data_IF_146716617578
#
_entry.id   IF_146716617578
#
_cell.length_a   1.000
_cell.length_b   1.000
_cell.length_c   1.000
_cell.angle_alpha   90.00
_cell.angle_beta   90.00
_cell.angle_gamma   90.00
#
_symmetry.space_group_name_H-M   'P 1'
#
loop_
_entity.id
_entity.type
_entity.pdbx_description
1 polymer ?
#
# COMPACT_ATOMS: atom_id res chain seq x y z
N UNK A 1 29.84 -17.88 3.40
CA UNK A 1 29.19 -17.70 2.22
C UNK A 1 27.78 -16.54 2.92
N UNK A 2 26.79 -17.63 3.53
CA UNK A 2 25.97 -17.26 4.02
C UNK A 2 25.42 -15.74 4.80
N UNK A 3 26.55 -15.82 6.00
CA UNK A 3 26.77 -15.13 6.74
C UNK A 3 27.22 -13.32 6.57
N UNK A 4 28.10 -13.62 5.16
CA UNK A 4 28.49 -12.26 4.32
C UNK A 4 27.36 -12.02 3.96
N UNK A 5 26.79 -12.69 3.32
CA UNK A 5 25.39 -12.27 2.24
C UNK A 5 24.60 -11.72 3.67
N UNK A 6 24.39 -12.36 4.93
CA UNK A 6 23.27 -11.73 5.50
C UNK A 6 23.89 -9.97 5.86
N UNK A 7 24.86 -9.91 6.59
CA UNK A 7 25.27 -8.93 6.89
C UNK A 7 25.78 -7.86 5.16
N UNK A 8 25.93 -8.32 4.20
CA UNK A 8 25.88 -7.00 3.52
C UNK A 8 24.38 -6.92 2.89
N UNK A 9 23.32 -7.54 2.97
CA UNK A 9 21.38 -7.29 2.97
C UNK A 9 21.12 -6.46 4.35
N UNK A 10 21.55 -6.45 5.19
CA UNK A 10 21.56 -5.73 6.49
C UNK A 10 22.25 -4.57 6.55
N UNK A 11 22.80 -4.77 5.93
CA UNK A 11 24.03 -3.42 6.24
C UNK A 11 22.65 -2.28 4.98
N UNK A 12 22.63 -3.05 3.50
CA UNK A 12 21.94 -2.26 2.54
C UNK A 12 20.73 -1.71 2.59
N UNK A 13 19.65 -2.77 3.46
CA UNK A 13 18.43 -2.14 3.45
C UNK A 13 18.50 -1.26 4.72
N UNK A 14 19.07 -1.02 5.62
CA UNK A 14 18.45 0.16 6.55
C UNK A 14 19.40 1.54 6.27
N UNK A 15 20.65 1.18 5.29
CA UNK A 15 21.22 2.56 4.50
C UNK A 15 20.18 4.03 3.98
N UNK A 16 20.49 4.98 4.88
CA UNK A 16 19.65 6.18 5.22
C UNK A 16 18.31 5.89 5.66
N UNK A 17 18.16 5.21 6.59
CA UNK A 17 16.56 4.89 7.42
C UNK A 17 16.85 5.07 8.85
N UNK A 18 16.78 6.59 9.54
CA UNK A 18 16.63 6.37 10.62
C UNK A 18 16.16 5.76 11.62
N UNK A 19 16.50 4.91 12.85
CA UNK A 19 16.38 3.88 13.66
C UNK A 19 15.87 3.22 12.80
N UNK A 20 16.47 2.39 11.85
CA UNK A 20 15.94 1.43 11.48
C UNK A 20 15.96 -0.15 11.85
N UNK A 21 14.61 -0.71 11.80
CA UNK A 21 14.91 -2.17 12.32
C UNK A 21 14.68 -2.84 10.83
N UNK A 22 15.91 -3.88 10.87
CA UNK A 22 16.34 -4.34 9.67
C UNK A 22 16.12 -6.17 10.35
N UNK A 23 15.25 -6.30 9.10
CA UNK A 23 15.46 -8.10 9.42
C UNK A 23 16.19 -8.73 8.13
N UNK A 24 16.33 -9.54 7.94
CA UNK A 24 17.19 -10.91 6.85
C UNK A 24 16.95 -11.64 7.36
N UNK A 25 16.42 -12.54 6.29
CA UNK A 25 15.99 -13.97 6.16
C UNK A 25 16.71 -14.52 5.04
N UNK A 26 17.43 -15.59 5.35
CA UNK A 26 18.77 -16.25 4.21
C UNK A 26 18.74 -17.76 4.65
N UNK A 27 17.76 -18.30 3.06
CA UNK A 27 17.59 -19.69 2.66
C UNK A 27 18.61 -20.70 2.18
N UNK A 28 19.50 -21.35 1.75
CA UNK A 28 20.03 -22.12 0.94
C UNK A 28 19.91 -23.79 1.26
N UNK A 29 19.47 -24.47 -0.09
CA UNK A 29 19.29 -25.39 -0.07
C UNK A 29 21.00 -26.23 -1.15
N UNK A 30 21.24 -26.73 -0.58
CA UNK A 30 22.02 -27.80 -1.40
C UNK A 30 21.95 -28.92 -1.46
N UNK A 31 22.03 -29.94 -2.85
CA UNK A 31 21.43 -31.01 -3.07
C UNK A 31 22.92 -32.11 -3.47
N UNK A 32 23.44 -32.88 -2.76
CA UNK A 32 24.56 -33.80 -3.21
C UNK A 32 24.60 -34.93 -4.27
N UNK A 33 23.84 -34.63 -5.13
CA UNK A 33 23.57 -35.86 -6.31
C UNK A 33 24.76 -35.93 -6.35
N UNK A 34 24.17 -37.25 -7.84
CA UNK A 34 25.41 -37.30 -8.77
C UNK A 34 26.06 -36.14 -9.74
N UNK A 35 25.17 -35.27 -9.60
CA UNK A 35 25.24 -33.57 -9.79
C UNK A 35 24.53 -32.43 -9.04
N UNK A 36 25.65 -31.63 -8.54
CA UNK A 36 24.94 -30.27 -7.73
C UNK A 36 24.16 -29.39 -7.90
N UNK A 37 23.60 -29.69 -6.94
CA UNK A 37 21.96 -28.97 -7.41
C UNK A 37 22.24 -27.87 -6.06
N UNK A 38 21.80 -26.77 -6.54
CA UNK A 38 22.04 -25.51 -5.16
C UNK A 38 20.45 -24.58 -5.27
N UNK A 39 20.34 -24.28 -4.44
CA UNK A 39 19.03 -22.96 -4.28
C UNK A 39 19.50 -21.73 -2.93
N UNK A 40 19.00 -20.58 -3.64
CA UNK A 40 19.80 -19.76 -2.85
C UNK A 40 18.51 -18.48 -2.97
N UNK A 41 18.00 -17.97 -1.21
CA UNK A 41 16.94 -16.93 -1.41
C UNK A 41 17.55 -16.28 0.16
N UNK A 42 17.23 -15.29 -0.70
CA UNK A 42 17.95 -14.00 0.93
C UNK A 42 16.60 -12.88 0.29
N UNK A 43 16.39 -12.44 1.90
CA UNK A 43 15.33 -11.35 1.68
C UNK A 43 15.35 -10.98 2.99
N UNK A 44 15.60 -9.21 2.33
CA UNK A 44 15.73 -8.03 3.60
C UNK A 44 14.63 -7.26 3.32
N UNK A 45 14.29 -6.43 4.93
CA UNK A 45 13.30 -5.48 5.11
C UNK A 45 13.39 -4.53 6.23
N UNK A 46 13.80 -3.43 5.83
CA UNK A 46 13.94 -1.98 6.97
C UNK A 46 12.92 -1.53 6.82
N UNK A 47 12.71 -1.05 7.56
CA UNK A 47 11.50 0.05 8.21
C UNK A 47 11.63 0.88 9.82
N UNK A 48 10.64 1.97 9.61
CA UNK A 48 11.35 2.90 10.96
C UNK A 48 9.83 3.80 11.43
N UNK A 49 9.69 3.73 12.65
CA UNK A 49 8.27 5.11 12.88
C UNK A 49 8.80 6.27 12.75
N UNK A 50 9.89 6.47 13.27
CA UNK A 50 10.23 7.89 12.93
C UNK A 50 10.85 7.82 11.13
N UNK A 51 10.90 7.27 10.30
CA UNK A 51 11.75 7.45 8.91
C UNK A 51 10.50 7.43 8.17
N UNK A 52 10.48 8.52 6.89
CA UNK A 52 9.36 8.28 5.89
C UNK A 52 9.72 6.29 5.18
N UNK A 53 11.15 6.30 5.12
CA UNK A 53 11.69 5.13 3.94
C UNK A 53 11.27 4.10 4.83
N UNK A 54 10.91 2.89 3.82
CA UNK A 54 11.10 1.76 3.98
C UNK A 54 11.77 1.38 3.04
N UNK A 55 12.57 -0.06 3.05
CA UNK A 55 13.24 -0.72 1.93
C UNK A 55 13.20 -2.12 2.05
N UNK A 56 12.90 -3.06 0.69
CA UNK A 56 12.97 -4.18 0.54
C UNK A 56 14.14 -4.43 -0.68
N UNK A 57 15.07 -5.80 -0.16
CA UNK A 57 15.39 -6.08 -1.12
C UNK A 57 15.63 -7.87 -1.18
N UNK A 58 15.56 -8.52 -2.59
CA UNK A 58 15.22 -9.70 -2.18
C UNK A 58 16.30 -10.41 -3.43
N UNK A 59 17.16 -11.70 -3.35
CA UNK A 59 17.79 -11.81 -3.81
C UNK A 59 17.66 -13.52 -4.25
N UNK A 60 17.39 -14.65 -5.28
CA UNK A 60 16.94 -15.83 -5.30
C UNK A 60 18.05 -15.85 -6.69
N UNK A 61 18.61 -17.52 -6.55
CA UNK A 61 18.95 -18.03 -7.40
C UNK A 61 19.48 -19.37 -7.30
N UNK A 62 18.79 -20.54 -8.55
CA UNK A 62 18.37 -21.66 -8.57
C UNK A 62 19.73 -21.69 -9.60
N UNK A 63 20.51 -22.88 -9.00
CA UNK A 63 21.22 -23.67 -9.96
C UNK A 63 21.11 -25.46 -10.64
N UNK A 64 19.58 -25.86 -10.58
CA UNK A 64 19.61 -27.22 -11.09
C UNK A 64 20.41 -27.94 -11.29
N UNK A 65 19.93 -29.39 -10.87
CA UNK A 65 21.28 -30.51 -11.34
C UNK A 65 21.19 -30.82 -12.46
N UNK A 66 19.82 -30.75 -13.65
CA UNK A 66 19.53 -31.31 -14.55
C UNK A 66 19.04 -30.39 -15.53
N UNK A 67 19.68 -28.78 -15.53
CA UNK A 67 19.17 -27.84 -16.50
C UNK A 67 20.14 -27.10 -16.99
N UNK A 68 20.59 -26.47 -17.46
CA UNK A 68 21.75 -25.82 -17.49
C UNK A 68 21.42 -24.23 -17.59
N UNK A 69 20.07 -23.96 -17.74
CA UNK A 69 19.36 -22.99 -17.01
C UNK A 69 19.19 -22.39 -16.06
N UNK A 70 20.61 -21.92 -15.24
CA UNK A 70 20.67 -21.22 -14.25
C UNK A 70 20.08 -20.15 -13.95
N UNK A 71 19.35 -19.60 -12.96
CA UNK A 71 18.32 -18.36 -13.07
C UNK A 71 18.82 -17.92 -11.95
N UNK A 72 18.75 -16.11 -12.03
CA UNK A 72 19.16 -15.57 -11.10
C UNK A 72 17.82 -14.34 -10.72
N UNK A 73 17.63 -13.75 -10.00
CA UNK A 73 16.41 -12.98 -9.79
C UNK A 73 16.97 -11.88 -8.62
N UNK A 74 17.21 -10.76 -8.86
CA UNK A 74 17.27 -9.30 -8.04
C UNK A 74 15.86 -8.56 -7.77
N UNK A 75 15.52 -8.29 -6.42
CA UNK A 75 14.42 -6.95 -6.31
C UNK A 75 15.21 -6.10 -5.56
N UNK A 76 14.73 -4.82 -5.84
CA UNK A 76 15.15 -3.95 -4.67
C UNK A 76 13.93 -2.73 -4.81
N UNK A 77 13.30 -2.27 -3.46
CA UNK A 77 12.03 -2.04 -3.44
C UNK A 77 12.49 -0.88 -2.63
N UNK A 78 11.89 0.59 -2.87
CA UNK A 78 11.85 1.36 -1.50
C UNK A 78 10.55 2.09 -1.50
N UNK A 79 10.24 2.64 -0.51
CA UNK A 79 8.68 3.39 -0.44
C UNK A 79 9.00 4.85 0.38
N UNK A 80 8.58 5.48 0.23
CA UNK A 80 8.16 6.95 0.69
C UNK A 80 7.34 7.13 1.12
N UNK A 81 6.94 7.59 2.28
CA UNK A 81 5.17 7.41 2.64
C UNK A 81 5.60 8.07 4.40
N UNK A 82 4.93 9.56 4.00
CA UNK A 82 5.15 10.54 5.31
C UNK A 82 4.52 10.28 6.71
N UNK A 83 5.01 10.52 7.60
CA UNK A 83 4.39 10.38 8.97
C UNK A 83 2.85 11.26 9.11
N UNK A 84 2.21 10.55 9.50
CA UNK A 84 0.38 11.15 9.48
C UNK A 84 -0.13 10.99 10.94
N UNK A 85 -0.89 12.14 11.26
CA UNK A 85 -1.89 12.20 12.36
C UNK A 85 -2.28 10.95 12.83
N UNK A 86 -2.04 10.34 13.73
CA UNK A 86 -3.16 8.90 14.07
C UNK A 86 -4.26 9.92 15.01
N UNK A 87 -4.08 10.72 16.11
CA UNK A 87 -4.96 10.75 16.78
C UNK A 87 -5.82 12.37 16.52
N UNK A 88 -5.42 13.09 15.81
CA UNK A 88 -6.36 14.30 15.21
C UNK A 88 -6.65 14.38 13.94
N UNK A 89 -8.31 14.43 14.10
CA UNK A 89 -8.87 14.52 12.51
C UNK A 89 -8.10 16.06 11.90
N UNK A 90 -8.45 17.01 12.51
CA UNK A 90 -7.94 18.61 11.99
C UNK A 90 -6.41 18.47 11.61
N UNK A 91 -5.63 17.41 12.33
CA UNK A 91 -3.93 17.98 11.52
C UNK A 91 -3.97 16.88 10.62
N UNK A 92 -4.80 15.29 10.70
CA UNK A 92 -4.66 14.74 9.40
C UNK A 92 -5.21 15.25 8.40
N UNK A 93 -6.28 16.30 8.09
CA UNK A 93 -6.54 16.67 6.72
C UNK A 93 -6.13 18.14 6.16
N UNK A 94 -4.70 17.75 6.75
CA UNK A 94 -4.14 19.69 6.91
C UNK A 94 -2.68 18.84 6.36
N UNK A 95 -2.41 17.63 6.61
CA UNK A 95 -0.77 16.53 6.28
C UNK A 95 -1.27 16.57 4.80
N UNK A 96 -0.30 16.42 4.02
CA UNK A 96 -0.33 15.76 2.82
C UNK A 96 0.10 14.31 2.72
N UNK A 97 -0.39 13.21 2.40
CA UNK A 97 -0.02 11.90 2.58
C UNK A 97 0.34 11.43 1.33
N UNK A 98 0.78 11.87 0.63
CA UNK A 98 1.84 11.58 -0.73
C UNK A 98 2.89 11.14 -0.62
N UNK A 99 2.82 9.67 -0.92
CA UNK A 99 3.52 8.89 -0.99
C UNK A 99 4.08 8.65 -2.50
N UNK A 100 5.43 7.53 -2.30
CA UNK A 100 6.07 6.96 -3.56
C UNK A 100 6.59 5.86 -3.26
N UNK A 101 6.48 4.69 -4.22
CA UNK A 101 7.07 3.28 -4.36
C UNK A 101 8.10 3.21 -5.74
N UNK A 102 9.09 3.24 -5.41
CA UNK A 102 10.39 2.64 -6.51
C UNK A 102 10.76 1.10 -6.66
N UNK A 103 10.52 0.59 -7.78
CA UNK A 103 10.86 -0.56 -7.56
C UNK A 103 11.87 -1.63 -8.61
N UNK A 104 12.85 -1.99 -8.70
CA UNK A 104 13.91 -2.15 -9.62
C UNK A 104 13.18 -3.92 -9.53
N UNK A 105 13.51 -5.08 -10.40
CA UNK A 105 13.34 -6.05 -11.11
C UNK A 105 14.29 -6.76 -11.84
N UNK A 106 15.59 -6.96 -11.54
CA UNK A 106 15.82 -7.68 -12.79
C UNK A 106 16.37 -9.64 -12.84
N UNK A 107 15.92 -10.52 -13.52
CA UNK A 107 16.15 -11.84 -13.65
C UNK A 107 16.24 -12.20 -15.41
N UNK A 108 17.42 -12.32 -15.40
CA UNK A 108 17.99 -13.02 -16.41
C UNK A 108 18.84 -11.95 -17.02
N UNK A 109 18.27 -11.91 -18.63
CA UNK A 109 18.64 -10.42 -18.89
C UNK A 109 17.17 -9.04 -19.12
N UNK A 110 16.22 -9.94 -18.65
CA UNK A 110 14.98 -8.81 -18.10
C UNK A 110 15.65 -8.01 -17.38
N UNK A 111 14.75 -6.71 -17.95
CA UNK A 111 14.80 -6.00 -16.39
C UNK A 111 13.59 -5.03 -16.44
N UNK A 112 13.03 -4.33 -14.91
CA UNK A 112 11.63 -4.23 -15.01
C UNK A 112 12.01 -2.81 -13.74
N UNK A 113 11.52 -1.39 -14.06
CA UNK A 113 11.07 -0.90 -12.99
C UNK A 113 9.80 0.03 -13.10
N UNK A 114 9.39 -0.27 -11.36
CA UNK A 114 8.06 0.14 -10.81
C UNK A 114 8.09 1.69 -10.46
N UNK A 115 7.76 3.04 -11.00
CA UNK A 115 7.77 4.21 -10.35
C UNK A 115 6.12 4.13 -10.14
N UNK A 116 6.06 4.73 -8.16
CA UNK A 116 4.37 4.87 -7.99
C UNK A 116 4.59 6.26 -7.35
N UNK A 117 3.26 6.80 -7.69
CA UNK A 117 3.04 8.18 -6.73
C UNK A 117 1.42 7.91 -6.48
N UNK A 118 0.95 8.13 -5.20
CA UNK A 118 0.24 8.25 -4.62
C UNK A 118 -0.83 9.24 -3.48
N UNK A 119 -1.61 9.45 -4.05
CA UNK A 119 -1.71 11.04 -3.52
C UNK A 119 -3.33 11.16 -3.11
N UNK A 120 -3.66 12.22 -2.03
CA UNK A 120 -5.02 12.71 -1.80
C UNK A 120 -5.45 13.98 -3.14
N UNK A 121 -6.76 13.44 -3.67
CA UNK A 121 -7.77 14.77 -4.60
C UNK A 121 -8.01 15.94 -3.20
N UNK A 122 -8.01 17.27 -3.75
CA UNK A 122 -8.98 17.72 -3.32
C UNK A 122 -10.08 17.90 -3.07
N UNK A 123 -10.84 16.76 -4.14
CA UNK A 123 -12.41 16.77 -4.19
C UNK A 123 -12.44 16.10 -2.78
N UNK A 124 -11.67 14.62 -2.20
CA UNK A 124 -11.67 14.32 -1.23
C UNK A 124 -11.20 14.78 0.49
N UNK A 125 -10.95 15.68 0.11
CA UNK A 125 -10.65 16.79 1.20
C UNK A 125 -12.07 17.63 1.43
N UNK A 126 -12.23 17.91 0.60
CA UNK A 126 -13.41 18.85 0.36
C UNK A 126 -14.96 18.12 0.65
N UNK A 127 -14.79 16.29 0.17
CA UNK A 127 -15.72 15.61 0.71
C UNK A 127 -15.69 15.30 2.23
N UNK A 128 -14.47 14.55 3.19
CA UNK A 128 -14.66 14.87 3.80
C UNK A 128 -14.99 16.41 4.69
N UNK A 129 -14.27 17.31 4.59
CA UNK A 129 -14.71 18.52 5.49
C UNK A 129 -16.17 18.53 5.44
N UNK A 130 -16.97 18.49 3.90
CA UNK A 130 -18.14 19.26 4.06
C UNK A 130 -19.29 18.34 3.93
N UNK A 131 -19.21 16.86 3.33
CA UNK A 131 -20.12 16.01 3.41
C UNK A 131 -20.03 14.53 3.96
N UNK A 132 -18.74 14.46 4.86
CA UNK A 132 -18.95 13.40 5.09
C UNK A 132 -19.52 13.37 7.35
N UNK A 133 -20.59 12.31 6.81
CA UNK A 133 -21.20 12.51 8.76
C UNK A 133 -20.37 12.21 9.96
N UNK A 134 -19.35 11.42 9.39
CA UNK A 134 -18.40 10.43 10.15
C UNK A 134 -17.73 11.84 10.82
N UNK A 135 -16.95 12.57 9.57
CA UNK A 135 -16.23 13.54 10.07
C UNK A 135 -17.31 14.99 10.81
N UNK A 136 -18.05 15.64 10.80
CA UNK A 136 -19.20 16.40 11.03
C UNK A 136 -19.06 16.04 12.59
N UNK A 137 -19.22 14.52 12.31
CA UNK A 137 -19.46 13.76 14.10
C UNK A 137 -17.90 13.88 14.79
N UNK A 138 -17.11 13.35 14.14
CA UNK A 138 -15.61 14.17 14.68
C UNK A 138 -15.32 15.39 15.15
N UNK A 139 -15.74 16.62 14.34
CA UNK A 139 -15.91 17.97 14.58
C UNK A 139 -16.69 18.54 16.08
N UNK A 140 -18.01 17.88 16.01
CA UNK A 140 -18.68 18.56 17.03
C UNK A 140 -17.52 17.65 18.39
N UNK A 141 -17.44 16.56 18.43
CA UNK A 141 -16.78 15.70 19.65
C UNK A 141 -15.48 17.10 20.01
N UNK A 142 -15.13 16.99 18.57
CA UNK A 142 -13.83 17.90 19.07
C UNK A 142 -13.63 19.39 19.77
N UNK A 143 -15.00 19.93 19.49
CA UNK A 143 -15.61 21.51 20.12
C UNK A 143 -15.45 21.09 21.50
N UNK A 144 -16.13 19.70 21.72
CA UNK A 144 -16.00 19.65 23.43
C UNK A 144 -14.49 19.07 23.83
N UNK A 145 -13.33 18.89 23.31
CA UNK A 145 -12.19 18.91 23.29
C UNK A 145 -12.35 17.23 23.25
N UNK A 146 -13.07 16.21 22.50
CA UNK A 146 -12.93 15.16 22.31
C UNK A 146 -12.27 15.03 20.95
N UNK A 147 -10.92 14.22 21.14
CA UNK A 147 -9.89 14.11 19.61
C UNK A 147 -10.12 12.31 19.45
N UNK A 148 -10.12 11.83 20.32
CA UNK A 148 -9.69 10.23 19.68
C UNK A 148 -11.40 9.45 20.16
N UNK A 149 -12.32 9.76 20.15
CA UNK A 149 -13.60 9.08 20.04
C UNK A 149 -13.36 8.38 18.76
N UNK A 150 -14.79 6.99 18.71
CA UNK A 150 -14.74 6.16 17.32
C UNK A 150 -15.05 6.96 16.26
N UNK A 151 -15.71 7.77 16.49
CA UNK A 151 -15.57 9.18 15.42
C UNK A 151 -14.79 9.42 14.37
N UNK A 152 -14.03 10.21 15.26
CA UNK A 152 -13.13 11.11 15.15
C UNK A 152 -11.69 10.29 14.58
N UNK A 153 -11.36 8.54 15.49
CA UNK A 153 -10.23 7.73 14.93
C UNK A 153 -10.72 7.11 13.20
N UNK A 154 -11.84 7.01 13.08
CA UNK A 154 -12.19 6.43 11.62
C UNK A 154 -12.36 8.20 10.67
N UNK A 155 -12.47 8.86 11.19
CA UNK A 155 -12.64 10.37 10.54
C UNK A 155 -10.97 10.24 9.93
N UNK A 156 -10.71 10.18 11.44
CA UNK A 156 -8.48 9.99 11.03
C UNK A 156 -8.00 9.20 10.07
N UNK A 157 -8.23 7.90 10.14
CA UNK A 157 -7.82 7.24 8.73
C UNK A 157 -8.72 7.89 7.80
N UNK A 158 -9.72 8.35 7.73
CA UNK A 158 -10.46 8.58 6.36
C UNK A 158 -9.95 9.84 5.32
N UNK A 159 -9.33 10.76 6.40
CA UNK A 159 -8.34 11.68 6.18
C UNK A 159 -6.96 11.55 5.63
N UNK A 160 -6.44 10.21 6.23
CA UNK A 160 -5.46 9.88 5.33
C UNK A 160 -5.09 8.66 3.90
N UNK A 161 -6.37 8.59 3.77
CA UNK A 161 -6.59 7.89 2.64
C UNK A 161 -6.84 8.31 1.36
N UNK A 162 -5.67 7.89 0.38
CA UNK A 162 -5.24 8.58 -1.19
C UNK A 162 -6.34 7.36 -2.33
N UNK A 163 -7.00 8.94 -2.57
CA UNK A 163 -7.72 8.24 -3.86
C UNK A 163 -7.46 8.55 -5.63
N UNK A 164 -5.72 9.03 -5.98
CA UNK A 164 -5.44 9.15 -6.57
C UNK A 164 -4.37 8.63 -7.21
N UNK A 165 -3.94 7.46 -7.98
CA UNK A 165 -2.81 6.66 -8.16
C UNK A 165 -1.78 6.84 -9.56
N UNK A 166 -0.97 7.00 -9.61
CA UNK A 166 -0.07 7.01 -10.83
C UNK A 166 0.81 6.12 -10.71
N UNK A 167 0.76 4.87 -11.60
CA UNK A 167 1.88 4.27 -11.76
C UNK A 167 2.51 3.69 -13.27
N UNK A 168 3.95 3.78 -13.29
CA UNK A 168 4.47 3.89 -14.22
C UNK A 168 5.62 2.74 -14.48
N UNK A 169 5.38 1.57 -15.52
CA UNK A 169 6.21 0.51 -15.60
C UNK A 169 7.30 0.26 -16.65
N UNK A 170 8.45 0.63 -16.57
CA UNK A 170 9.57 0.83 -17.84
C UNK A 170 9.72 -0.68 -17.77
N UNK A 171 10.47 -1.63 -19.04
CA UNK A 171 10.76 -2.81 -19.06
C UNK A 171 11.57 -3.24 -19.89
N UNK A 172 12.44 -3.79 -20.18
CA UNK A 172 13.29 -4.02 -21.03
C UNK A 172 13.84 -5.59 -21.37
N UNK A 173 13.82 -6.14 -22.75
CA UNK A 173 14.16 -7.37 -22.82
C UNK A 173 13.20 -8.29 -22.15
N UNK A 174 12.42 -8.27 -22.11
CA UNK A 174 10.58 -9.14 -21.69
C UNK A 174 10.38 -10.37 -22.49
N UNK A 175 10.69 -11.32 -22.24
CA UNK A 175 10.42 -12.34 -22.21
C UNK A 175 9.01 -13.00 -23.25
N UNK A 176 8.94 -13.67 -24.04
CA UNK A 176 7.07 -13.68 -24.57
C UNK A 176 6.19 -14.07 -23.83
N UNK A 177 6.88 -15.45 -23.18
CA UNK A 177 6.27 -15.90 -21.77
C UNK A 177 5.36 -14.91 -21.10
N UNK A 178 6.26 -13.68 -20.66
CA UNK A 178 5.80 -12.49 -19.75
C UNK A 178 4.62 -12.04 -20.62
N UNK A 179 4.92 -11.39 -21.53
CA UNK A 179 4.22 -11.13 -22.64
C UNK A 179 2.55 -11.29 -22.59
N UNK A 180 2.54 -12.65 -23.39
CA UNK A 180 1.51 -13.09 -23.46
C UNK A 180 0.78 -13.40 -22.28
N UNK A 181 1.28 -13.75 -20.98
CA UNK A 181 0.98 -13.71 -19.51
C UNK A 181 0.11 -12.55 -18.72
N UNK A 182 0.75 -11.12 -19.31
CA UNK A 182 0.04 -10.17 -19.31
C UNK A 182 -1.02 -9.81 -19.67
N UNK A 183 -0.79 -10.54 -21.43
CA UNK A 183 -1.41 -9.64 -21.98
C UNK A 183 -3.20 -10.62 -21.76
N UNK A 184 -3.02 -11.95 -21.24
CA UNK A 184 -4.02 -13.11 -20.45
C UNK A 184 -4.77 -12.48 -19.52
N UNK A 185 -4.28 -11.69 -18.68
CA UNK A 185 -4.57 -10.84 -17.56
C UNK A 185 -5.47 -9.75 -17.77
N UNK A 186 -5.36 -8.75 -19.16
CA UNK A 186 -5.55 -7.90 -20.03
C UNK A 186 -7.03 -8.29 -20.29
N UNK A 187 -7.16 -9.50 -21.13
CA UNK A 187 -7.99 -9.67 -21.63
C UNK A 187 -8.88 -10.39 -20.45
N UNK A 188 -8.76 -10.99 -19.03
CA UNK A 188 -9.53 -11.19 -18.01
C UNK A 188 -9.80 -10.20 -17.57
N UNK A 189 -9.40 -8.99 -17.42
CA UNK A 189 -9.97 -8.04 -16.94
C UNK A 189 -10.97 -7.19 -17.54
N UNK A 190 -10.23 -7.25 -19.05
CA UNK A 190 -11.38 -6.91 -19.95
C UNK A 190 -13.02 -7.43 -20.47
N UNK A 191 -12.99 -8.70 -19.58
CA UNK A 191 -13.96 -9.62 -19.78
C UNK A 191 -14.80 -8.96 -18.34
N UNK A 192 -14.18 -9.01 -17.32
CA UNK A 192 -14.89 -8.53 -16.47
C UNK A 192 -15.42 -7.51 -16.08
N UNK A 193 -15.03 -6.51 -17.12
CA UNK A 193 -15.13 -4.81 -17.48
C UNK A 193 -15.82 -4.36 -18.27
N UNK A 194 -16.31 -5.13 -18.71
CA UNK A 194 -16.58 -5.27 -20.54
C UNK A 194 -17.90 -4.19 -20.68
N UNK A 195 -18.67 -3.85 -19.69
CA UNK A 195 -19.66 -2.84 -20.00
C UNK A 195 -19.03 -1.14 -19.64
N UNK A 196 -17.63 -1.27 -18.79
CA UNK A 196 -18.28 0.23 -18.14
C UNK A 196 -15.87 0.21 -19.35
N UNK A 197 -15.39 -0.52 -19.95
CA UNK A 197 -13.86 -0.50 -20.70
C UNK A 197 -14.32 -0.25 -22.30
N UNK A 198 -13.15 1.11 -22.20
CA UNK A 198 -13.33 1.42 -24.14
C UNK A 198 -11.89 1.23 -24.29
N UNK A 199 -11.39 1.13 -25.47
CA UNK A 199 -10.04 0.72 -25.75
C UNK A 199 -9.85 1.50 -27.03
N UNK A 200 -8.86 2.30 -27.15
CA UNK A 200 -8.14 2.66 -28.12
C UNK A 200 -7.05 2.33 -28.22
N UNK A 201 -7.10 1.99 -29.93
CA UNK A 201 -6.00 1.16 -30.39
C UNK A 201 -5.31 2.23 -31.67
N UNK A 202 -5.87 2.78 -31.99
CA UNK A 202 -5.63 3.91 -33.28
C UNK A 202 -4.75 4.76 -32.91
N UNK A 203 -5.18 5.66 -32.32
CA UNK A 203 -4.41 6.56 -31.72
C UNK A 203 -3.18 6.56 -30.38
N UNK A 204 -3.13 5.56 -30.25
CA UNK A 204 -2.45 4.69 -29.44
C UNK A 204 -0.81 5.10 -29.79
N UNK A 205 0.12 6.25 -29.19
CA UNK A 205 1.00 6.66 -29.67
C UNK A 205 2.48 6.23 -28.22
N UNK A 206 2.19 5.35 -27.77
CA UNK A 206 2.65 5.06 -26.22
C UNK A 206 4.39 4.85 -26.44
N UNK A 207 5.15 5.04 -25.52
CA UNK A 207 6.43 4.25 -25.35
C UNK A 207 6.63 2.64 -25.68
N UNK A 208 7.68 2.49 -26.50
CA UNK A 208 7.21 1.01 -26.56
C UNK A 208 7.99 0.02 -25.41
N UNK A 209 8.78 0.45 -24.67
CA UNK A 209 9.02 -0.59 -23.60
C UNK A 209 8.35 0.47 -22.18
N UNK A 210 7.41 1.09 -22.15
CA UNK A 210 6.48 1.83 -20.73
C UNK A 210 5.05 1.52 -20.79
N UNK A 211 4.85 1.23 -19.69
CA UNK A 211 2.94 0.91 -19.34
C UNK A 211 3.06 1.86 -18.37
N UNK A 212 2.15 3.15 -18.45
CA UNK A 212 1.33 4.04 -17.25
C UNK A 212 -0.09 3.50 -16.93
N UNK A 213 -0.40 3.22 -15.74
CA UNK A 213 -1.33 3.44 -15.00
C UNK A 213 -1.84 4.47 -14.18
N UNK A 214 -3.10 4.88 -14.22
CA UNK A 214 -4.46 6.14 -13.63
C UNK A 214 -5.45 5.66 -12.78
N UNK A 215 -5.58 5.93 -11.70
CA UNK A 215 -6.43 5.72 -11.35
C UNK A 215 -7.05 6.33 -10.37
N UNK A 216 -8.41 7.13 -10.27
CA UNK A 216 -8.88 8.13 -9.65
C UNK A 216 -10.20 8.03 -8.90
N UNK A 217 -10.11 7.07 -7.43
CA UNK A 217 -11.28 6.82 -7.15
C UNK A 217 -12.27 8.30 -6.87
N UNK A 218 -13.87 8.22 -6.78
CA UNK A 218 -14.49 9.16 -6.17
C UNK A 218 -13.87 9.51 -5.07
N UNK A 219 -14.61 10.95 -4.46
CA UNK A 219 -14.73 11.38 -3.23
C UNK A 219 -15.08 10.55 -2.06
N UNK A 220 -15.96 9.87 -2.23
CA UNK A 220 -16.48 9.03 -1.24
C UNK A 220 -16.22 7.52 -0.96
N UNK A 221 -15.27 7.11 -2.33
CA UNK A 221 -14.18 6.10 -2.41
C UNK A 221 -14.96 4.68 -2.65
N UNK A 222 -16.89 4.64 -3.32
CA UNK A 222 -17.61 3.98 -4.82
C UNK A 222 -17.25 3.74 -5.52
N UNK A 223 -16.79 4.34 -6.13
CA UNK A 223 -16.59 4.21 -7.50
C UNK A 223 -14.82 4.27 -7.75
N UNK A 224 -14.62 4.06 -9.52
CA UNK A 224 -12.56 3.95 -9.60
C UNK A 224 -12.89 4.55 -11.17
N UNK A 225 -12.21 5.44 -11.56
CA UNK A 225 -11.80 5.69 -13.08
C UNK A 225 -10.32 5.01 -13.19
N UNK A 226 -10.35 4.04 -14.16
CA UNK A 226 -8.45 3.86 -14.63
C UNK A 226 -7.72 3.60 -16.27
N UNK A 227 -7.37 4.32 -15.88
CA UNK A 227 -6.55 4.10 -17.21
C UNK A 227 -5.42 3.64 -17.56
N UNK A 228 -5.02 2.66 -18.78
CA UNK A 228 -3.88 2.57 -18.60
C UNK A 228 -3.21 2.65 -20.40
N UNK A 229 -1.88 2.88 -20.22
CA UNK A 229 -1.68 3.29 -21.80
C UNK A 229 -0.42 2.33 -21.59
N UNK A 230 -0.26 1.20 -23.28
CA UNK A 230 0.93 0.26 -23.32
C UNK A 230 1.09 0.68 -24.66
N UNK A 231 2.34 0.11 -24.80
CA UNK A 231 2.43 0.23 -26.57
C UNK A 231 1.63 0.15 -27.76
N UNK A 232 0.37 -0.68 -27.28
CA UNK A 232 -0.80 -1.23 -28.34
C UNK A 232 -1.90 -0.15 -28.13
N UNK A 233 -2.07 0.07 -27.32
CA UNK A 233 -3.63 0.37 -26.86
C UNK A 233 -3.74 1.63 -25.75
N UNK A 234 -4.57 2.35 -25.62
CA UNK A 234 -4.80 2.82 -24.41
C UNK A 234 -6.48 2.30 -23.96
N UNK A 235 -6.43 1.70 -22.39
CA UNK A 235 -7.76 1.12 -22.28
C UNK A 235 -7.92 2.42 -21.04
N UNK A 236 -9.64 2.79 -21.05
CA UNK A 236 -10.29 3.37 -20.06
C UNK A 236 -11.21 2.65 -19.16
N UNK A 237 -11.22 2.01 -17.81
CA UNK A 237 -12.66 1.95 -17.40
C UNK A 237 -12.80 3.04 -16.93
N UNK A 238 -14.54 3.53 -17.18
CA UNK A 238 -15.12 4.92 -15.71
C UNK A 238 -16.08 4.40 -15.28
N UNK A 239 -16.09 4.26 -13.86
CA UNK A 239 -17.47 4.54 -13.08
C UNK A 239 -17.84 3.01 -13.15
N UNK A 240 -16.68 2.52 -12.33
CA UNK A 240 -16.80 1.12 -11.93
C UNK A 240 -16.90 1.15 -10.58
N UNK A 241 -17.85 0.42 -10.23
CA UNK A 241 -18.12 0.58 -8.56
C UNK A 241 -17.54 0.10 -8.21
N UNK A 242 -17.32 -0.22 -6.50
CA UNK A 242 -16.54 -0.56 -6.04
C UNK A 242 -17.71 -0.87 -4.87
N UNK A 243 -17.66 -1.94 -3.95
CA UNK A 243 -18.67 -2.26 -3.00
C UNK A 243 -17.60 -2.46 -1.94
N UNK A 244 -18.44 -2.51 -0.37
CA UNK A 244 -17.85 -2.59 0.55
C UNK A 244 -16.24 -3.21 0.93
N UNK A 245 -15.94 -4.85 -0.26
CA UNK A 245 -15.22 -5.33 0.41
C UNK A 245 -14.34 -4.66 -0.92
N UNK A 246 -14.70 -4.49 -1.59
CA UNK A 246 -13.51 -4.08 -3.16
C UNK A 246 -13.01 -3.05 -2.57
N UNK A 247 -13.36 -1.79 -1.97
CA UNK A 247 -13.28 -0.49 -1.68
C UNK A 247 -11.42 -0.52 -0.66
N UNK A 248 -11.88 -1.38 0.39
CA UNK A 248 -9.97 -1.19 0.81
C UNK A 248 -8.85 -1.76 0.47
N UNK A 249 -9.10 -2.47 -0.72
CA UNK A 249 -8.05 -2.92 -1.66
C UNK A 249 -7.61 -2.18 -2.77
N UNK A 250 -8.77 -1.34 -3.15
CA UNK A 250 -8.46 0.04 -4.14
C UNK A 250 -8.07 1.21 -3.73
N UNK A 251 -7.99 1.20 -2.33
CA UNK A 251 -7.54 2.53 -1.55
C UNK A 251 -6.11 2.17 -1.00
N UNK A 252 -4.77 3.52 -0.65
CA UNK A 252 -3.82 3.01 -0.33
C UNK A 252 -3.85 3.78 1.51
N UNK A 253 -3.39 3.66 2.51
CA UNK A 253 -2.68 4.55 3.45
C UNK A 253 -1.39 4.75 3.67
N UNK A 254 -0.75 5.46 4.11
CA UNK A 254 0.77 5.58 5.12
C UNK A 254 0.98 4.41 6.05
N UNK A 255 0.15 4.37 6.70
CA UNK A 255 0.13 3.35 7.57
C UNK A 255 -0.41 2.35 7.98
N UNK A 256 -1.65 1.95 7.02
CA UNK A 256 -2.18 0.83 7.17
C UNK A 256 -2.33 0.28 5.83
N UNK A 257 -1.97 -1.09 5.80
CA UNK A 257 -2.15 -1.94 4.55
C UNK A 257 -3.90 -2.25 4.50
N UNK A 258 -3.75 -2.96 3.08
CA UNK A 258 -5.12 -2.86 2.63
C UNK A 258 -6.29 -4.01 3.31
N UNK A 259 -5.29 -5.03 3.46
CA UNK A 259 -5.74 -5.80 4.64
C UNK A 259 -6.17 -5.73 5.98
N UNK A 260 -5.47 -4.96 6.57
CA UNK A 260 -5.69 -4.09 7.73
C UNK A 260 -7.45 -2.91 7.81
N UNK A 261 -7.09 -2.22 6.10
CA UNK A 261 -8.12 -1.60 5.70
C UNK A 261 -9.38 -2.42 5.98
N UNK A 262 -9.28 -3.72 5.00
CA UNK A 262 -10.27 -4.71 4.82
C UNK A 262 -10.97 -5.03 6.32
N UNK A 263 -10.00 -5.57 7.13
CA UNK A 263 -10.58 -6.17 8.42
C UNK A 263 -10.96 -5.15 9.25
N UNK A 264 -10.70 -3.85 9.38
CA UNK A 264 -11.58 -2.97 10.14
C UNK A 264 -12.38 -2.41 9.41
N UNK A 265 -13.05 -2.54 8.25
CA UNK A 265 -13.84 -2.24 7.43
C UNK A 265 -15.34 -3.68 8.15
N UNK A 266 -14.26 -4.84 7.88
CA UNK A 266 -15.29 -5.74 8.36
C UNK A 266 -15.69 -6.06 10.04
N UNK A 267 -14.60 -5.71 10.85
CA UNK A 267 -14.88 -5.60 12.03
C UNK A 267 -15.06 -3.82 12.81
N UNK A 268 -15.63 -3.15 11.60
CA UNK A 268 -16.51 -2.13 11.64
C UNK A 268 -15.52 -1.17 13.20
N UNK A 269 -14.75 -1.56 12.90
CA UNK A 269 -13.15 0.03 13.63
C UNK A 269 -13.33 -0.83 14.78
N UNK A 270 -12.98 -2.16 15.12
CA UNK A 270 -13.19 -3.17 15.89
C UNK A 270 -12.08 -4.04 15.86
N UNK A 271 -11.18 -4.19 14.50
CA UNK A 271 -10.24 -5.10 14.63
C UNK A 271 -9.22 -5.36 15.75
N UNK A 272 -9.37 -4.43 16.60
CA UNK A 272 -8.23 -3.90 17.51
C UNK A 272 -9.22 -2.81 18.18
N UNK A 273 -10.22 -3.63 19.22
CA UNK A 273 -11.05 -3.31 20.48
C UNK A 273 -9.91 -2.28 21.37
N UNK A 274 -10.25 -0.95 21.44
CA UNK A 274 -9.89 0.19 21.95
C UNK A 274 -10.44 0.54 23.42
N UNK A 275 -10.01 0.50 24.58
CA UNK A 275 -10.84 1.79 25.10
C UNK A 275 -10.14 3.62 25.30
N UNK A 276 -10.80 4.21 25.39
CA UNK A 276 -10.32 5.37 25.34
C UNK A 276 -10.37 6.57 26.29
N UNK A 277 -9.81 6.94 26.96
CA UNK A 277 -10.28 8.58 27.99
C UNK A 277 -10.11 9.30 27.06
N UNK A 278 -10.95 10.10 26.94
CA UNK A 278 -10.91 11.66 26.03
C UNK A 278 -11.03 12.97 27.25
N UNK A 279 -11.32 14.03 26.81
CA UNK A 279 -11.88 14.91 27.58
C UNK A 279 -12.86 15.55 28.58
N UNK A 280 -14.29 14.76 28.02
CA UNK A 280 -15.81 14.56 28.61
C UNK A 280 -15.93 13.46 28.34
N UNK A 281 -15.27 12.49 27.45
CA UNK A 281 -16.16 10.99 27.07
C UNK A 281 -14.89 9.76 27.38
N UNK A 282 -15.65 8.78 28.10
CA UNK A 282 -14.74 7.53 27.98
C UNK A 282 -15.67 6.86 27.20
N UNK A 283 -14.57 6.00 26.06
CA UNK A 283 -15.16 4.88 25.60
C UNK A 283 -14.71 3.20 25.65
N UNK A 284 -15.80 2.43 26.03
CA UNK A 284 -15.37 1.01 26.60
C UNK A 284 -14.41 0.42 25.14
N UNK A 285 -14.35 -0.84 25.64
CA UNK A 285 -13.75 -2.26 24.13
C UNK A 285 -15.07 -1.95 23.39
N UNK A 286 -16.45 -2.27 23.74
CA UNK A 286 -17.20 -2.65 23.20
C UNK A 286 -17.90 -1.12 22.42
N UNK A 287 -17.26 -0.04 22.06
CA UNK A 287 -17.97 0.94 21.61
C UNK A 287 -18.98 1.69 22.12
N UNK A 288 -18.73 1.57 23.47
CA UNK A 288 -19.69 2.31 24.16
C UNK A 288 -18.91 3.47 24.72
N UNK A 289 -19.68 4.71 24.37
CA UNK A 289 -18.96 6.00 25.06
C UNK A 289 -20.30 6.53 26.14
N UNK A 290 -19.24 7.21 26.97
CA UNK A 290 -20.16 7.73 28.11
C UNK A 290 -19.38 9.25 28.73
N UNK A 291 -20.09 9.95 29.53
CA UNK A 291 -19.94 10.86 30.03
C UNK A 291 -18.87 10.97 31.58
N UNK A 292 -17.89 10.98 31.32
CA UNK A 292 -16.79 11.43 32.54
C UNK A 292 -16.51 12.52 32.81
N UNK A 293 -16.56 12.52 34.36
CA UNK A 293 -15.69 14.01 34.87
C UNK A 293 -14.58 13.60 35.56
N UNK A 294 -13.32 13.82 35.17
CA UNK A 294 -11.99 13.43 36.03
C UNK A 294 -11.72 14.51 36.93
N UNK A 295 -12.03 14.30 37.92
CA UNK A 295 -11.13 15.14 39.22
C UNK A 295 -9.95 15.23 39.25
N UNK A 296 -9.81 15.66 40.37
CA UNK A 296 -7.49 15.54 40.74
C UNK A 296 -7.51 14.06 41.22
N UNK A 297 -9.02 13.54 41.44
CA UNK A 297 -8.18 12.49 42.34
C UNK A 297 -7.63 10.90 41.05
N UNK A 298 -7.34 9.97 41.75
CA UNK A 298 -6.39 8.92 40.77
C UNK A 298 -7.85 8.24 40.80
N UNK A 299 -7.60 7.81 39.37
CA UNK A 299 -8.61 6.88 38.64
C UNK A 299 -8.07 6.05 38.33
N UNK A 300 -8.79 4.64 38.16
CA UNK A 300 -8.12 3.68 37.87
C UNK A 300 -8.81 2.80 36.49
N UNK A 301 -8.76 2.73 35.44
CA UNK A 301 -9.23 2.16 34.06
C UNK A 301 -9.01 1.09 33.93
N UNK A 302 -9.91 0.14 33.78
CA UNK A 302 -10.05 -1.28 33.68
C UNK A 302 -10.02 -1.66 32.42
N UNK A 303 -9.24 -3.02 32.04
CA UNK A 303 -8.99 -3.98 30.55
C UNK A 303 -9.97 -4.56 31.00
#
# INVERSE_FOLDING_TARGET
DSQSRQQQFLQKVGQGIQDSNNVVLDVSAEFQGQKKAQFVATVAVAYSPVSTKSRFLMFAEKNPANSNKQGKIYVAAESSMPIVPAMNYKQALKVDPTSYINAEIAFDDAKVQFKGKMMQSQYRRQYLENYSPLAQKCQQQMQQGNTVQYACRNATLQANLMDQFKLSVHYDKIPNFWRNATYKAYAAMRYAAYQYVSEDIVSAHNPSNQISFEANLAADLKSVNFTMSTPLLNAKVQNLGLNRYSAPWATWHPDYTPAELYANQIFRGQQFPTCVVDNSLAQTFDNKSYPIKLGKCWHAMFH
#
